data_IF_844535116254
#
_entry.id   IF_844535116254
#
_cell.length_a   1.000
_cell.length_b   1.000
_cell.length_c   1.000
_cell.angle_alpha   90.00
_cell.angle_beta   90.00
_cell.angle_gamma   90.00
#
_symmetry.space_group_name_H-M   'P 1'
#
loop_
_entity.id
_entity.type
_entity.pdbx_description
1 polymer ?
#
# COMPACT_ATOMS: atom_id res chain seq x y z
N UNK A 1 -4.34 -11.01 -19.43
CA UNK A 1 -3.23 -9.76 -18.58
C UNK A 1 -2.57 -10.49 -17.50
N UNK A 2 -1.54 -9.77 -17.10
CA UNK A 2 -0.40 -10.22 -16.82
C UNK A 2 -0.65 -9.01 -15.17
N UNK A 3 -0.29 -9.98 -14.14
CA UNK A 3 -0.71 -9.31 -12.72
C UNK A 3 0.37 -8.37 -12.41
N UNK A 4 1.48 -8.46 -12.99
CA UNK A 4 2.47 -6.99 -12.48
C UNK A 4 2.21 -6.09 -13.55
N UNK A 5 2.01 -6.72 -15.17
CA UNK A 5 1.56 -4.96 -15.88
C UNK A 5 0.50 -4.30 -15.14
N UNK A 6 -0.39 -4.88 -15.06
CA UNK A 6 -1.88 -4.10 -14.50
C UNK A 6 -1.17 -3.49 -12.88
N UNK A 7 -0.29 -4.01 -12.51
CA UNK A 7 0.01 -2.84 -11.06
C UNK A 7 0.96 -1.71 -11.55
N UNK A 8 1.82 -2.47 -12.54
CA UNK A 8 2.23 -0.99 -13.48
C UNK A 8 1.24 0.40 -13.68
N UNK A 9 0.61 -0.53 -14.88
CA UNK A 9 0.01 0.61 -14.93
C UNK A 9 -1.31 1.19 -13.72
N UNK A 10 -1.54 0.58 -12.83
CA UNK A 10 -1.85 1.22 -11.45
C UNK A 10 -1.26 2.46 -11.02
N UNK A 11 0.22 1.88 -10.90
CA UNK A 11 0.88 2.82 -10.05
C UNK A 11 1.13 4.26 -11.25
N UNK A 12 1.47 3.79 -12.66
CA UNK A 12 1.06 4.74 -13.67
C UNK A 12 0.18 5.78 -13.39
N UNK A 13 -1.25 5.41 -13.45
CA UNK A 13 -2.42 5.99 -12.73
C UNK A 13 -2.49 6.93 -11.92
N UNK A 14 -1.82 6.07 -10.68
CA UNK A 14 -2.17 6.92 -9.96
C UNK A 14 -0.98 7.87 -9.76
N UNK A 15 0.14 8.11 -10.44
CA UNK A 15 0.99 9.00 -10.44
C UNK A 15 0.68 10.22 -11.43
N UNK A 16 -0.24 10.55 -12.25
CA UNK A 16 -0.72 11.41 -12.81
C UNK A 16 -1.62 12.82 -11.71
N UNK A 17 -2.42 11.42 -10.25
CA UNK A 17 -2.96 12.91 -9.67
C UNK A 17 -1.99 13.55 -8.68
N UNK A 18 -1.58 15.10 -9.13
CA UNK A 18 -1.05 15.41 -8.33
C UNK A 18 -0.25 15.64 -6.87
N UNK A 19 -1.51 14.84 -6.09
CA UNK A 19 -1.78 14.67 -4.67
C UNK A 19 -0.61 13.33 -4.26
N UNK A 20 -0.88 12.87 -5.43
CA UNK A 20 0.07 11.41 -4.97
C UNK A 20 1.38 11.56 -4.35
N UNK A 21 1.99 10.98 -3.80
CA UNK A 21 3.39 10.93 -3.36
C UNK A 21 3.63 9.35 -2.92
N UNK A 22 4.63 8.35 -3.73
CA UNK A 22 5.18 7.40 -3.06
C UNK A 22 6.13 6.89 -2.05
N UNK A 23 5.87 6.65 -1.04
CA UNK A 23 6.89 6.48 0.26
C UNK A 23 7.18 5.21 0.82
N UNK A 24 7.95 4.94 1.34
CA UNK A 24 8.45 3.65 1.50
C UNK A 24 9.62 3.08 1.31
N UNK A 25 10.49 2.11 1.72
CA UNK A 25 11.77 1.47 1.88
C UNK A 25 12.02 0.97 0.38
N UNK A 26 13.05 1.26 -0.46
CA UNK A 26 13.25 0.68 -1.89
C UNK A 26 12.09 1.19 -2.83
N UNK A 27 11.51 2.11 -2.77
CA UNK A 27 10.80 3.33 -3.66
C UNK A 27 11.64 3.80 -4.96
N UNK A 28 12.77 4.45 -4.39
CA UNK A 28 13.14 4.78 -5.44
C UNK A 28 14.91 4.21 -5.76
N UNK A 29 14.78 2.93 -4.83
CA UNK A 29 16.16 1.80 -5.49
C UNK A 29 15.88 0.52 -5.44
N UNK A 30 16.30 -0.05 -6.81
CA UNK A 30 16.00 -1.56 -6.42
C UNK A 30 16.26 -2.33 -5.60
N UNK A 31 15.20 -3.37 -4.90
CA UNK A 31 15.77 -4.10 -4.28
C UNK A 31 14.59 -5.51 -3.76
N UNK A 32 12.94 -5.14 -4.04
CA UNK A 32 12.10 -5.74 -4.03
C UNK A 32 11.37 -5.16 -5.11
N UNK A 33 10.07 -6.18 -5.46
CA UNK A 33 9.72 -6.43 -6.69
C UNK A 33 8.38 -5.35 -6.81
N UNK A 34 8.09 -4.59 -5.68
CA UNK A 34 7.51 -3.35 -5.46
C UNK A 34 7.67 -2.46 -6.24
N UNK A 35 9.54 -2.13 -6.31
CA UNK A 35 10.16 -1.30 -6.97
C UNK A 35 10.33 -1.55 -8.69
N UNK A 36 9.76 -2.48 -9.11
CA UNK A 36 9.56 -3.19 -10.31
C UNK A 36 8.54 -2.45 -11.09
N UNK A 37 7.62 -1.89 -10.10
CA UNK A 37 6.60 -1.54 -10.42
C UNK A 37 6.48 0.19 -10.24
N UNK A 38 7.05 0.46 -10.00
CA UNK A 38 7.62 2.14 -9.35
C UNK A 38 8.80 2.56 -10.60
N UNK A 39 9.10 2.04 -11.64
CA UNK A 39 10.50 2.39 -12.28
C UNK A 39 9.89 3.48 -13.26
N UNK A 40 8.78 3.29 -13.69
CA UNK A 40 8.29 4.45 -14.77
C UNK A 40 7.70 5.85 -14.07
N UNK A 41 8.12 5.66 -12.72
CA UNK A 41 7.13 6.76 -11.77
C UNK A 41 8.23 7.84 -11.59
N UNK A 42 8.50 9.29 -11.87
CA UNK A 42 9.15 10.18 -11.84
C UNK A 42 9.42 10.40 -10.47
N UNK A 43 10.84 10.02 -10.09
CA UNK A 43 11.21 10.54 -8.73
C UNK A 43 10.71 11.46 -7.87
N UNK A 44 10.76 12.72 -8.28
CA UNK A 44 10.04 13.66 -7.40
C UNK A 44 8.65 13.40 -6.42
N UNK A 45 8.45 12.41 -7.18
CA UNK A 45 6.91 11.99 -6.47
C UNK A 45 7.35 10.49 -5.56
N UNK A 46 8.38 10.36 -5.45
CA UNK A 46 9.02 9.00 -4.66
C UNK A 46 9.96 9.53 -3.58
N UNK A 47 9.89 9.76 -1.89
CA UNK A 47 10.43 9.36 -0.95
C UNK A 47 10.34 8.18 -0.45
N UNK A 48 11.98 8.14 -0.35
CA UNK A 48 12.65 6.89 0.39
C UNK A 48 12.36 6.88 1.38
N UNK A 49 12.55 5.78 2.57
CA UNK A 49 12.78 6.39 3.82
C UNK A 49 13.59 5.23 4.31
N UNK A 50 14.42 5.28 5.56
CA UNK A 50 15.22 3.96 6.17
C UNK A 50 14.16 3.10 6.38
N UNK A 51 14.43 2.13 6.56
CA UNK A 51 13.80 0.90 7.41
C UNK A 51 13.13 0.91 9.07
N UNK A 52 11.99 1.57 8.85
CA UNK A 52 10.81 2.13 10.20
C UNK A 52 9.65 2.54 9.78
N UNK A 53 9.11 1.22 9.62
CA UNK A 53 7.75 0.91 9.53
C UNK A 53 6.45 1.85 10.49
N UNK A 54 6.95 2.17 11.25
CA UNK A 54 6.08 2.64 12.48
C UNK A 54 6.05 4.50 12.10
N UNK A 55 6.91 4.68 11.77
CA UNK A 55 6.89 6.02 11.53
C UNK A 55 6.77 6.64 9.89
N UNK A 56 7.18 5.62 9.07
CA UNK A 56 6.44 5.66 7.60
C UNK A 56 4.89 5.71 7.49
N UNK A 57 4.27 5.27 8.24
CA UNK A 57 2.78 5.53 8.19
C UNK A 57 2.22 6.34 9.30
N UNK A 58 3.24 7.01 10.25
CA UNK A 58 2.73 8.06 10.68
C UNK A 58 3.10 9.15 10.07
N UNK A 59 4.32 9.58 9.09
CA UNK A 59 4.35 10.78 8.03
C UNK A 59 2.99 10.46 7.19
N UNK A 60 2.64 8.88 6.39
CA UNK A 60 1.95 8.81 4.99
C UNK A 60 0.70 9.60 5.83
N UNK A 61 0.08 9.60 7.50
CA UNK A 61 -1.14 10.01 7.85
C UNK A 61 -0.85 11.37 7.61
N UNK A 62 0.63 11.67 7.86
CA UNK A 62 0.46 13.32 8.56
C UNK A 62 0.47 14.23 6.85
N UNK A 63 0.85 13.15 6.07
CA UNK A 63 1.03 13.62 4.13
C UNK A 63 -0.95 13.66 3.71
N UNK A 64 -1.37 12.78 4.24
CA UNK A 64 -2.62 13.19 3.99
C UNK A 64 -3.71 13.57 4.87
N UNK A 65 -3.42 14.33 5.52
CA UNK A 65 -4.46 15.43 6.76
C UNK A 65 -3.74 16.71 5.93
N UNK A 66 -3.01 16.57 5.36
CA UNK A 66 -2.16 17.83 4.49
C UNK A 66 -2.79 17.99 2.60
N UNK A 67 -4.00 16.79 2.41
CA UNK A 67 -4.42 16.83 1.19
C UNK A 67 -3.61 15.91 0.37
N UNK A 68 -2.27 15.28 0.68
CA UNK A 68 -1.83 14.57 -0.21
C UNK A 68 -2.18 13.07 -0.30
N UNK A 69 -1.86 12.07 -1.28
CA UNK A 69 -2.79 10.83 -1.08
C UNK A 69 -1.47 10.08 -0.78
N UNK A 70 -1.24 9.97 -0.10
CA UNK A 70 0.62 8.58 0.08
C UNK A 70 -0.10 7.26 -0.69
N UNK A 71 1.12 6.92 -1.22
CA UNK A 71 0.93 5.61 -1.51
C UNK A 71 1.93 4.82 -0.43
N UNK A 72 1.85 4.00 0.75
CA UNK A 72 2.47 4.11 1.86
C UNK A 72 2.79 2.29 1.17
N UNK A 73 4.36 2.22 0.82
CA UNK A 73 4.77 0.70 0.19
C UNK A 73 5.30 0.26 1.10
N UNK A 74 4.76 -1.36 1.58
CA UNK A 74 5.85 -2.10 2.85
C UNK A 74 6.06 -3.58 1.85
N UNK A 75 7.39 -3.57 1.91
CA UNK A 75 7.91 -4.88 0.63
C UNK A 75 6.94 -6.01 1.16
N UNK A 76 6.72 -6.05 2.24
CA UNK A 76 6.05 -7.43 2.72
C UNK A 76 5.08 -7.62 3.96
N UNK A 77 4.16 -7.99 3.75
CA UNK A 77 3.28 -8.20 4.85
C UNK A 77 3.70 -7.78 6.50
N UNK A 78 4.43 -9.11 6.73
CA UNK A 78 5.02 -9.24 7.61
C UNK A 78 5.89 -7.79 8.21
N UNK A 79 6.10 -7.00 7.42
CA UNK A 79 6.93 -5.56 7.82
C UNK A 79 5.32 -4.45 8.37
N UNK A 80 4.69 -4.85 7.66
CA UNK A 80 3.25 -4.09 8.30
C UNK A 80 2.78 -4.05 9.28
N UNK A 81 3.55 -5.25 10.16
CA UNK A 81 2.72 -5.51 11.28
C UNK A 81 3.53 -4.50 12.31
N UNK A 82 4.91 -3.96 12.06
CA UNK A 82 5.57 -3.06 12.72
C UNK A 82 4.60 -1.69 12.48
N UNK A 83 3.88 -1.39 11.20
CA UNK A 83 3.06 -0.08 11.68
C UNK A 83 1.83 -0.48 12.05
N UNK A 84 1.11 -1.00 12.50
CA UNK A 84 -0.22 -1.59 13.10
C UNK A 84 -0.67 -0.58 14.05
N UNK A 85 0.56 -0.41 14.98
CA UNK A 85 0.09 1.13 16.07
C UNK A 85 -0.67 1.81 15.19
N UNK A 86 0.38 2.77 14.31
CA UNK A 86 -0.34 4.01 13.51
C UNK A 86 -1.31 3.78 12.39
N UNK A 87 -1.48 2.12 11.87
CA UNK A 87 -2.55 2.15 11.01
C UNK A 87 -4.34 2.36 12.13
N UNK A 88 -3.90 0.69 13.13
CA UNK A 88 -5.10 0.38 13.42
C UNK A 88 -5.32 1.58 14.57
N UNK A 89 -4.77 2.32 15.49
CA UNK A 89 -5.24 3.04 16.63
C UNK A 89 -4.95 4.58 15.87
N UNK A 90 -4.81 4.89 14.86
CA UNK A 90 -4.47 6.47 14.79
C UNK A 90 -5.33 6.35 12.90
N UNK A 91 -4.46 6.12 12.32
CA UNK A 91 -5.29 6.16 10.76
C UNK A 91 -6.98 5.54 10.72
N UNK A 92 -6.81 4.27 11.25
CA UNK A 92 -8.32 3.70 10.93
C UNK A 92 -9.29 4.52 12.07
N UNK A 93 -8.88 5.30 12.83
CA UNK A 93 -9.58 6.22 14.01
C UNK A 93 -9.77 7.20 14.02
N UNK A 94 -8.86 7.95 13.18
CA UNK A 94 -8.73 9.05 13.11
C UNK A 94 -10.42 10.22 12.77
N UNK A 95 -10.87 9.62 11.79
CA UNK A 95 -11.90 10.20 11.10
C UNK A 95 -12.97 9.99 12.93
N UNK A 96 -13.15 8.68 13.35
CA UNK A 96 -14.03 8.72 14.31
C UNK A 96 -13.69 9.91 15.65
N UNK A 97 -12.32 9.84 16.03
CA UNK A 97 -12.51 10.36 16.85
C UNK A 97 -12.29 11.87 16.82
N UNK A 98 -12.02 12.32 15.41
CA UNK A 98 -12.07 14.17 14.85
C UNK A 98 -13.77 14.60 14.48
N UNK A 99 -14.94 13.65 15.02
CA UNK A 99 -15.60 13.39 14.62
C UNK A 99 -16.47 13.75 13.01
N UNK A 100 -15.43 13.17 12.09
CA UNK A 100 -15.65 13.20 10.58
C UNK A 100 -14.92 14.42 10.21
N UNK A 101 -14.17 15.61 10.73
CA UNK A 101 -13.29 16.54 10.43
C UNK A 101 -12.03 16.38 9.44
N UNK A 102 -11.04 15.24 9.93
CA UNK A 102 -9.94 15.09 9.03
C UNK A 102 -10.43 13.13 8.85
N UNK A 103 -10.22 13.17 7.33
CA UNK A 103 -10.65 12.35 6.35
C UNK A 103 -9.46 11.56 6.10
N UNK A 104 -8.05 11.36 5.77
CA UNK A 104 -7.20 11.12 5.61
C UNK A 104 -7.11 9.90 4.43
N UNK A 105 -6.61 10.37 3.53
CA UNK A 105 -6.64 9.11 2.02
C UNK A 105 -5.59 8.51 2.09
N UNK A 106 -4.73 7.30 2.14
CA UNK A 106 -3.60 6.32 2.59
C UNK A 106 -4.00 5.53 1.62
N UNK A 107 -3.06 5.19 0.58
CA UNK A 107 -3.14 3.99 -0.01
C UNK A 107 -2.04 3.14 0.29
N UNK A 108 -2.13 2.06 1.64
CA UNK A 108 -1.48 1.13 1.94
C UNK A 108 -0.99 -0.05 0.82
N UNK A 109 0.07 -0.46 0.78
CA UNK A 109 0.22 -0.95 -0.21
C UNK A 109 1.39 -2.04 0.38
N UNK A 110 1.26 -3.50 0.45
CA UNK A 110 2.06 -4.61 0.35
C UNK A 110 1.57 -5.55 -0.32
N UNK A 111 2.45 -6.77 0.06
CA UNK A 111 2.66 -8.32 -0.60
C UNK A 111 2.62 -9.34 0.76
N UNK A 112 2.16 -10.11 0.10
CA UNK A 112 2.40 -11.48 0.41
C UNK A 112 3.77 -12.13 -0.25
N UNK A 113 4.75 -12.80 0.04
CA UNK A 113 5.74 -13.38 -0.78
C UNK A 113 5.61 -14.41 -1.07
N UNK A 114 6.44 -14.37 -2.24
CA UNK A 114 6.55 -15.71 -2.67
C UNK A 114 7.02 -16.78 -2.33
N UNK A 115 6.80 -17.99 -2.07
CA UNK A 115 7.73 -19.03 -2.04
C UNK A 115 8.36 -19.55 -3.00
N UNK A 116 7.94 -19.60 -4.32
CA UNK A 116 8.80 -19.87 -5.58
C UNK A 116 8.93 -18.47 -6.07
N UNK A 117 10.31 -18.48 -6.97
CA UNK A 117 11.22 -19.30 -6.79
C UNK A 117 12.41 -19.34 -5.43
N UNK A 118 12.28 -18.37 -4.80
CA UNK A 118 12.84 -18.32 -3.20
C UNK A 118 11.65 -18.49 -2.57
N UNK A 119 11.68 -19.27 -1.00
CA UNK A 119 11.13 -18.95 -0.28
C UNK A 119 12.09 -17.85 0.80
N UNK A 120 11.65 -16.97 1.23
CA UNK A 120 11.94 -15.89 2.38
C UNK A 120 11.86 -16.71 3.91
N UNK A 121 10.83 -17.70 3.67
CA UNK A 121 10.74 -18.18 4.76
C UNK A 121 9.10 -17.67 5.64
N UNK A 122 9.39 -17.93 7.02
CA UNK A 122 7.68 -17.69 7.61
C UNK A 122 8.25 -16.38 8.19
N UNK A 123 8.72 -15.50 8.09
CA UNK A 123 9.05 -13.88 8.01
C UNK A 123 8.82 -12.95 7.25
N UNK A 124 8.79 -13.74 5.62
CA UNK A 124 8.43 -12.89 4.27
C UNK A 124 7.17 -13.78 3.11
N UNK A 125 6.65 -14.81 4.10
CA UNK A 125 5.59 -15.02 3.13
C UNK A 125 4.11 -15.50 4.13
N UNK A 126 3.76 -14.73 5.15
CA UNK A 126 2.82 -14.85 5.89
C UNK A 126 1.17 -14.17 5.55
N UNK A 127 0.06 -14.60 5.36
CA UNK A 127 -0.93 -13.79 5.00
C UNK A 127 -1.73 -13.28 6.00
N UNK A 128 -1.36 -11.95 6.57
CA UNK A 128 -2.49 -11.32 7.50
C UNK A 128 -3.97 -10.88 7.00
N UNK A 129 -4.30 -10.77 5.96
CA UNK A 129 -5.58 -10.57 5.53
C UNK A 129 -6.41 -10.46 6.21
N UNK A 130 -7.01 -11.77 7.43
CA UNK A 130 -8.23 -12.05 7.24
C UNK A 130 -7.67 -11.16 9.43
N UNK A 131 -6.72 -10.89 9.32
CA UNK A 131 -6.17 -10.32 10.76
C UNK A 131 -6.94 -9.10 10.76
N UNK A 132 -6.30 -7.96 9.89
CA UNK A 132 -6.20 -6.81 9.46
C UNK A 132 -7.96 -6.52 9.03
N UNK A 133 -9.06 -7.50 8.30
CA UNK A 133 -10.16 -7.25 8.10
C UNK A 133 -11.17 -7.23 9.60
N UNK A 134 -10.38 -7.63 10.44
CA UNK A 134 -10.80 -7.68 11.94
C UNK A 134 -10.92 -6.37 12.36
N UNK A 135 -9.54 -6.01 12.35
CA UNK A 135 -9.05 -5.00 12.91
C UNK A 135 -9.58 -3.43 12.55
N UNK A 136 -9.38 -3.34 11.14
CA UNK A 136 -9.62 -2.30 10.71
C UNK A 136 -11.07 -2.05 10.18
N UNK A 137 -11.47 -0.76 10.82
CA UNK A 137 -13.12 -0.54 10.91
C UNK A 137 -13.38 0.31 9.67
N UNK A 138 -12.97 1.47 9.21
CA UNK A 138 -12.70 2.74 9.15
C UNK A 138 -11.75 2.25 7.16
N UNK A 139 -10.54 1.48 7.72
CA UNK A 139 -10.03 1.18 6.39
C UNK A 139 -10.32 -0.14 5.50
N UNK A 140 -10.31 0.29 4.27
CA UNK A 140 -10.70 -1.30 3.26
C UNK A 140 -10.00 -1.78 3.39
N UNK A 141 -10.07 -2.90 3.40
CA UNK A 141 -8.83 -4.17 2.90
C UNK A 141 -9.02 -4.90 1.90
N UNK A 142 -7.79 -4.88 0.75
CA UNK A 142 -8.76 -5.46 -0.47
C UNK A 142 -7.36 -6.35 -0.78
N UNK A 143 -7.90 -7.73 -1.02
CA UNK A 143 -6.53 -8.88 -1.36
C UNK A 143 -6.48 -8.79 -2.95
N UNK A 144 -5.54 -8.85 -3.74
CA UNK A 144 -5.73 -8.60 -4.86
C UNK A 144 -4.94 -9.96 -5.69
N UNK A 145 -6.49 -10.63 -5.96
CA UNK A 145 -5.98 -12.00 -6.18
C UNK A 145 -5.80 -12.56 -8.22
N UNK A 146 -6.90 -11.69 -8.49
CA UNK A 146 -6.22 -12.05 -10.18
C UNK A 146 -6.02 -10.45 -10.75
N UNK A 147 -5.42 -10.85 -12.13
CA UNK A 147 -4.81 -8.77 -12.74
C UNK A 147 -6.72 -8.54 -13.33
N UNK A 148 -7.42 -8.73 -13.46
CA UNK A 148 -8.44 -7.76 -13.71
C UNK A 148 -9.63 -7.05 -12.32
N UNK A 149 -8.48 -7.58 -10.99
CA UNK A 149 -9.06 -6.75 -10.06
C UNK A 149 -7.95 -5.82 -9.68
N UNK A 150 -6.69 -5.47 -9.97
CA UNK A 150 -6.28 -4.26 -9.58
C UNK A 150 -6.26 -3.22 -10.17
N UNK A 151 -5.93 -2.86 -11.03
CA UNK A 151 -6.32 -1.50 -11.52
C UNK A 151 -8.04 -0.84 -10.76
N UNK A 152 -9.24 -1.54 -11.33
CA UNK A 152 -10.35 -0.95 -9.78
C UNK A 152 -10.09 -1.06 -8.77
N UNK A 153 -9.25 -1.83 -8.05
CA UNK A 153 -8.48 -1.43 -6.66
C UNK A 153 -7.99 0.03 -6.55
N UNK A 154 -6.84 0.13 -7.13
CA UNK A 154 -6.20 1.10 -7.04
C UNK A 154 -6.70 2.46 -7.66
N UNK A 155 -8.12 2.34 -8.60
CA UNK A 155 -8.75 3.61 -8.96
C UNK A 155 -9.82 3.68 -7.71
N UNK A 156 -10.58 2.71 -7.36
CA UNK A 156 -11.72 3.22 -5.89
C UNK A 156 -10.81 3.52 -5.26
N UNK A 157 -9.64 3.23 -4.36
CA UNK A 157 -8.61 3.89 -3.39
C UNK A 157 -8.08 4.89 -3.73
N UNK A 158 -7.77 5.58 -4.92
CA UNK A 158 -8.04 7.47 -5.02
C UNK A 158 -9.10 7.94 -5.30
N UNK A 159 -10.24 7.43 -6.14
CA UNK A 159 -11.43 8.50 -6.19
C UNK A 159 -12.97 7.89 -5.30
N UNK A 160 -12.00 6.92 -4.76
CA UNK A 160 -14.21 6.01 -4.03
C UNK A 160 -14.33 6.74 -3.04
N UNK A 161 -15.39 6.72 -2.84
CA UNK A 161 -16.16 7.74 -1.40
C UNK A 161 -16.35 7.10 -0.30
N UNK A 162 -16.65 5.35 -0.47
CA UNK A 162 -16.91 5.01 0.58
C UNK A 162 -16.27 4.49 1.80
N UNK A 163 -14.68 4.74 1.48
CA UNK A 163 -13.73 4.65 2.28
C UNK A 163 -12.43 5.50 1.90
N UNK A 164 -11.87 6.11 3.09
CA UNK A 164 -10.89 7.67 2.74
C UNK A 164 -9.61 6.81 2.21
N UNK A 165 -9.01 5.83 3.50
CA UNK A 165 -7.88 4.71 3.13
C UNK A 165 -7.96 3.63 2.77
N UNK A 166 -7.47 2.64 2.33
CA UNK A 166 -7.20 0.75 1.61
C UNK A 166 -5.75 0.36 1.70
N UNK A 167 -6.27 -0.02 2.58
CA UNK A 167 -5.13 -1.60 2.67
C UNK A 167 -5.14 -2.30 1.41
N UNK A 168 -4.25 -2.42 0.62
CA UNK A 168 -4.28 -3.13 -0.46
C UNK A 168 -2.72 -4.32 -0.45
N UNK A 169 -3.33 -5.06 -1.10
CA UNK A 169 -2.57 -6.92 -0.56
C UNK A 169 -2.56 -7.24 -1.63
N UNK A 170 -1.12 -7.55 -2.31
CA UNK A 170 -0.24 -7.99 -3.27
C UNK A 170 -0.04 -9.32 -3.33
N UNK A 171 0.11 -10.34 -4.65
CA UNK A 171 0.54 -11.61 -4.02
C UNK A 171 1.81 -11.45 -4.90
N UNK A 172 2.66 -11.97 -4.50
CA UNK A 172 4.45 -11.79 -4.73
C UNK A 172 4.31 -12.90 -5.75
N UNK A 173 3.89 -14.07 -5.44
CA UNK A 173 3.98 -15.10 -6.59
C UNK A 173 3.37 -15.10 -7.98
N UNK A 174 2.58 -13.71 -7.91
CA UNK A 174 2.05 -13.12 -8.78
C UNK A 174 2.74 -12.72 -10.02
N UNK A 175 3.74 -11.68 -9.09
CA UNK A 175 4.37 -11.41 -9.92
C UNK A 175 5.56 -11.65 -11.34
N UNK A 176 5.81 -12.85 -11.07
CA UNK A 176 6.42 -13.69 -12.50
C UNK A 176 5.60 -14.48 -13.03
N UNK A 177 3.98 -14.34 -13.47
CA UNK A 177 3.62 -15.38 -13.53
C UNK A 177 2.82 -14.90 -15.18
N UNK A 178 3.29 -16.08 -16.06
CA UNK A 178 3.32 -15.74 -17.34
C UNK A 178 1.91 -15.19 -18.40
#
# INVERSE_FOLDING_TARGET
MKYKDELIRSMEFLSQDNRTIFIGQSVKYSGNAIFNTLESIDDSKKIETPVFEDVQMGISTGLALNGFVPVTCYPRFDFLILACNQLVNHLDKIEYMSKGSMKPRVIIRTSIGAKEPLDGGPQHTADYTQSFKKMLTNTKVVSLNEPEDIFPAFEEALLGNDFHSTLIIEHGGHYNDK
#
